data_IF_194427266075
#
_entry.id   IF_194427266075
#
_cell.length_a   1.000
_cell.length_b   1.000
_cell.length_c   1.000
_cell.angle_alpha   90.00
_cell.angle_beta   90.00
_cell.angle_gamma   90.00
#
_symmetry.space_group_name_H-M   'P 1'
#
loop_
_entity.id
_entity.type
_entity.pdbx_description
1 polymer ?
#
# COMPACT_ATOMS: atom_id res chain seq x y z
N UNK A 1 3.26 -11.27 15.13
CA UNK A 1 2.77 -9.71 15.68
C UNK A 1 3.38 -9.18 14.13
N UNK A 2 2.58 -8.74 13.07
CA UNK A 2 3.41 -7.97 12.20
C UNK A 2 3.39 -6.78 12.33
N UNK A 3 4.68 -6.32 11.38
CA UNK A 3 5.39 -4.95 11.65
C UNK A 3 4.97 -4.17 10.35
N UNK A 4 4.26 -2.75 10.40
CA UNK A 4 3.94 -1.78 9.13
C UNK A 4 4.47 -0.84 9.36
N UNK A 5 4.57 -0.42 7.96
CA UNK A 5 4.89 1.26 7.68
C UNK A 5 3.20 2.19 7.28
N UNK A 6 3.30 3.45 8.06
CA UNK A 6 2.48 3.89 6.74
C UNK A 6 3.04 5.65 6.44
N UNK A 7 2.87 5.84 5.46
CA UNK A 7 3.99 6.88 5.33
C UNK A 7 2.90 8.18 4.41
N UNK A 8 3.24 9.64 5.50
CA UNK A 8 2.90 10.85 5.05
C UNK A 8 3.86 10.99 4.20
N UNK A 9 3.89 10.94 2.75
CA UNK A 9 4.40 11.36 1.61
C UNK A 9 4.30 13.09 1.45
N UNK A 10 4.84 14.02 1.50
CA UNK A 10 4.29 15.26 1.15
C UNK A 10 5.19 16.02 0.25
N UNK A 11 4.76 16.90 -0.45
CA UNK A 11 5.39 17.86 -1.49
C UNK A 11 4.63 19.32 -1.05
N UNK A 12 5.92 20.22 -1.13
CA UNK A 12 5.88 21.72 -1.08
C UNK A 12 5.71 22.54 -2.32
N UNK A 13 4.39 22.76 -2.94
CA UNK A 13 4.03 24.09 -4.17
C UNK A 13 4.11 25.32 -3.69
N UNK A 14 3.43 26.11 -4.62
CA UNK A 14 2.85 27.68 -4.28
C UNK A 14 1.58 27.70 -3.81
N UNK A 15 1.20 26.66 -4.21
CA UNK A 15 -0.45 27.21 -3.49
C UNK A 15 -0.25 26.05 -2.08
N UNK A 16 0.71 25.75 -1.22
CA UNK A 16 1.13 24.97 0.06
C UNK A 16 1.56 23.50 -0.20
N UNK A 17 1.17 22.77 1.59
CA UNK A 17 1.56 21.42 1.66
C UNK A 17 0.86 20.42 0.81
N UNK A 18 0.98 19.56 0.29
CA UNK A 18 0.24 18.66 0.14
C UNK A 18 0.61 17.15 0.46
N UNK A 19 0.11 16.24 0.46
CA UNK A 19 0.18 14.57 0.77
C UNK A 19 -0.25 13.55 -0.17
N UNK A 20 0.34 13.03 -0.71
CA UNK A 20 0.29 11.99 -1.73
C UNK A 20 -0.82 11.10 -1.21
N UNK A 21 -1.69 11.00 -1.94
CA UNK A 21 -3.01 9.87 -1.46
C UNK A 21 -3.34 9.17 -2.96
N UNK A 22 -4.51 8.03 -2.47
CA UNK A 22 -4.37 7.06 -3.74
C UNK A 22 -6.29 6.34 -3.10
N UNK A 23 -6.58 6.11 -4.30
CA UNK A 23 -8.08 5.42 -4.57
C UNK A 23 -7.46 4.35 -5.05
N UNK A 24 -8.14 2.82 -4.88
CA UNK A 24 -8.14 1.79 -5.76
C UNK A 24 -9.03 1.78 -6.85
N UNK A 25 -8.41 1.70 -8.38
CA UNK A 25 -9.02 1.79 -9.30
C UNK A 25 -10.49 0.83 -9.85
N UNK A 26 -10.16 -0.50 -9.21
CA UNK A 26 -11.29 -1.40 -9.37
C UNK A 26 -11.72 -2.11 -7.96
N UNK A 27 -12.06 -1.32 -7.10
CA UNK A 27 -12.64 -1.26 -5.65
C UNK A 27 -14.23 -1.49 -6.15
N UNK A 28 -14.59 -2.46 -4.98
CA UNK A 28 -16.03 -2.81 -4.85
C UNK A 28 -16.99 -1.35 -4.23
N UNK A 29 -17.73 -1.33 -5.49
CA UNK A 29 -18.70 -0.14 -5.13
C UNK A 29 -19.46 -0.53 -4.03
N UNK A 30 -20.09 -1.75 -3.12
CA UNK A 30 -20.56 -2.11 -2.40
C UNK A 30 -19.82 -1.21 -1.22
N UNK A 31 -18.24 -2.10 -1.09
CA UNK A 31 -18.05 -1.79 0.15
C UNK A 31 -16.02 -0.97 -0.70
N UNK A 32 -16.00 0.06 -0.87
CA UNK A 32 -14.61 0.76 -1.65
C UNK A 32 -13.46 0.90 0.15
N UNK A 33 -12.34 0.74 -0.29
CA UNK A 33 -11.71 1.08 0.34
C UNK A 33 -11.12 1.75 0.73
N UNK A 34 -11.47 3.13 0.39
CA UNK A 34 -11.81 4.40 1.00
C UNK A 34 -10.27 5.07 0.12
N UNK A 35 -9.88 6.46 0.64
CA UNK A 35 -8.68 7.34 0.41
C UNK A 35 -7.65 7.04 1.14
N UNK A 36 -6.61 6.01 0.23
CA UNK A 36 -5.50 5.83 1.16
C UNK A 36 -3.80 6.64 1.05
N UNK A 37 -3.04 6.27 1.84
CA UNK A 37 -1.69 6.38 1.61
C UNK A 37 -0.55 5.45 1.97
N UNK A 38 0.45 5.62 1.32
CA UNK A 38 1.02 4.26 0.97
C UNK A 38 1.38 3.69 2.46
N UNK A 39 1.53 1.99 2.73
CA UNK A 39 1.00 1.47 3.44
C UNK A 39 1.43 -0.30 3.59
N UNK A 40 2.68 -0.59 3.84
CA UNK A 40 2.62 -2.03 4.08
C UNK A 40 3.29 -2.92 5.26
N UNK A 41 3.79 -3.53 4.57
CA UNK A 41 3.99 -4.78 5.74
C UNK A 41 6.10 -5.03 5.38
N UNK A 42 6.11 -4.78 7.04
CA UNK A 42 7.84 -4.59 6.91
C UNK A 42 8.83 -6.26 6.37
N UNK A 43 9.59 -6.20 5.62
CA UNK A 43 10.23 -7.40 5.65
C UNK A 43 10.66 -7.49 7.02
N UNK A 44 11.38 -9.02 6.86
CA UNK A 44 12.35 -9.77 7.86
C UNK A 44 13.59 -8.68 8.46
N UNK A 45 14.04 -7.98 8.88
CA UNK A 45 15.45 -7.20 9.33
C UNK A 45 15.42 -6.02 8.55
N UNK A 46 14.36 -5.64 7.69
CA UNK A 46 13.91 -4.64 6.98
C UNK A 46 13.57 -2.43 7.97
N UNK A 47 14.91 -2.19 7.66
CA UNK A 47 14.74 -0.89 8.37
C UNK A 47 13.41 0.24 7.93
N UNK A 48 13.18 1.06 9.00
CA UNK A 48 11.74 1.55 8.70
C UNK A 48 11.85 2.66 7.38
N UNK A 49 13.13 2.88 7.54
CA UNK A 49 13.57 4.25 6.04
C UNK A 49 12.92 3.03 4.99
N UNK A 50 14.01 2.16 4.31
CA UNK A 50 13.69 0.83 3.63
C UNK A 50 12.41 0.73 3.39
N UNK A 51 11.66 0.53 4.18
CA UNK A 51 10.10 0.05 4.35
C UNK A 51 9.55 0.77 3.80
N UNK A 52 9.47 1.82 4.20
CA UNK A 52 8.61 3.24 3.92
C UNK A 52 9.18 3.82 2.36
N UNK A 53 10.07 3.72 1.49
CA UNK A 53 10.34 4.07 0.55
C UNK A 53 10.20 3.01 -0.43
N UNK A 54 10.11 1.33 -0.33
CA UNK A 54 9.88 0.36 -1.11
C UNK A 54 8.12 0.44 -0.98
N UNK A 55 7.74 0.79 -0.07
CA UNK A 55 5.90 0.75 0.22
C UNK A 55 5.36 1.60 -0.81
N UNK A 56 5.99 2.87 -0.55
CA UNK A 56 5.63 3.74 -1.57
C UNK A 56 6.00 3.57 -2.57
N UNK A 57 7.22 2.98 -3.57
CA UNK A 57 7.72 3.05 -5.03
C UNK A 57 6.46 2.14 -5.24
N UNK A 58 6.30 1.00 -4.41
CA UNK A 58 5.68 -0.13 -5.02
C UNK A 58 3.85 -0.13 -5.48
N UNK A 59 3.25 0.90 -4.97
CA UNK A 59 1.79 1.34 -4.65
C UNK A 59 1.24 2.25 -5.47
N UNK A 60 2.81 3.49 -5.72
CA UNK A 60 2.46 4.11 -6.21
C UNK A 60 2.85 5.20 -7.46
N UNK A 61 4.55 4.24 -7.66
CA UNK A 61 6.14 4.24 -8.51
C UNK A 61 6.22 5.80 -8.15
N UNK A 62 5.94 6.33 -7.31
CA UNK A 62 7.22 7.32 -6.60
C UNK A 62 8.24 7.10 -6.21
N UNK A 63 8.89 7.91 -6.51
CA UNK A 63 10.64 7.37 -6.19
C UNK A 63 11.26 9.42 -5.93
N UNK A 64 12.55 8.95 -5.58
CA UNK A 64 13.24 10.34 -5.30
C UNK A 64 12.78 10.91 -4.16
N UNK A 65 12.44 9.76 -3.14
CA UNK A 65 11.79 10.66 -1.88
C UNK A 65 13.03 10.85 -0.67
N UNK A 66 13.09 11.61 0.15
CA UNK A 66 13.69 11.50 1.16
C UNK A 66 12.94 10.80 2.92
N UNK A 67 13.87 10.32 3.66
CA UNK A 67 12.83 9.98 5.05
C UNK A 67 13.40 11.47 5.92
N UNK A 68 11.98 11.96 6.43
CA UNK A 68 12.17 13.06 7.24
C UNK A 68 12.46 13.10 8.62
N UNK A 69 11.23 11.73 8.78
CA UNK A 69 10.86 12.04 10.83
C UNK A 69 9.98 10.39 10.45
N UNK A 70 10.52 9.44 12.18
CA UNK A 70 9.89 8.95 12.19
C UNK A 70 8.27 9.39 13.47
N UNK A 71 6.91 9.69 13.18
CA UNK A 71 6.29 10.25 13.44
C UNK A 71 5.66 9.55 14.52
N UNK A 72 5.34 8.21 14.88
CA UNK A 72 4.84 7.56 16.12
C UNK A 72 4.21 5.88 15.37
N UNK A 73 3.95 5.44 16.31
CA UNK A 73 3.51 4.18 16.36
C UNK A 73 2.17 3.50 16.88
N UNK A 74 1.83 2.60 16.22
CA UNK A 74 0.37 2.72 16.41
C UNK A 74 0.22 1.05 16.61
N UNK A 75 -0.58 0.48 17.64
CA UNK A 75 -0.16 -0.89 18.22
C UNK A 75 -1.87 -1.29 18.18
N UNK A 76 -2.03 -2.57 17.75
CA UNK A 76 -3.27 -3.22 17.21
C UNK A 76 -3.74 -4.93 18.10
N UNK A 77 -4.50 -4.61 18.74
CA UNK A 77 -4.45 -5.67 19.93
C UNK A 77 -4.68 -6.83 18.91
N UNK A 78 -4.77 -8.59 19.81
CA UNK A 78 -5.60 -9.62 19.18
C UNK A 78 -6.92 -9.42 19.00
N UNK A 79 -7.46 -8.81 19.38
CA UNK A 79 -8.82 -8.51 18.79
C UNK A 79 -9.39 -7.80 18.03
N UNK A 80 -8.95 -6.71 17.36
CA UNK A 80 -8.90 -5.89 16.61
C UNK A 80 -8.80 -6.34 15.24
N UNK A 81 -9.55 -5.77 13.92
CA UNK A 81 -9.68 -6.27 13.16
C UNK A 81 -8.14 -6.35 12.39
N UNK A 82 -8.40 -7.12 11.28
CA UNK A 82 -6.50 -7.71 10.69
C UNK A 82 -6.17 -7.88 11.56
N UNK A 83 -6.05 -8.22 13.13
CA UNK A 83 -5.32 -8.78 14.00
C UNK A 83 -3.86 -8.00 14.44
N UNK A 84 -2.92 -8.85 15.40
CA UNK A 84 -1.78 -7.97 15.79
C UNK A 84 -0.74 -6.95 15.31
N UNK A 85 -0.81 -5.98 14.61
CA UNK A 85 0.52 -5.22 14.76
C UNK A 85 0.73 -3.86 14.93
N UNK A 86 1.90 -3.65 14.97
CA UNK A 86 2.89 -2.51 14.84
C UNK A 86 3.06 -1.70 13.80
N UNK A 87 1.96 -0.24 13.50
CA UNK A 87 2.29 0.20 12.26
C UNK A 87 3.12 1.50 13.08
N UNK A 88 4.46 1.72 12.31
CA UNK A 88 5.27 2.90 12.44
C UNK A 88 5.21 4.16 11.58
N UNK A 89 4.93 5.11 12.07
CA UNK A 89 3.95 6.31 11.07
C UNK A 89 5.49 7.43 10.68
N UNK A 90 5.19 7.17 9.45
CA UNK A 90 6.64 8.14 8.93
C UNK A 90 6.16 9.07 7.69
N UNK A 91 6.87 10.10 7.93
CA UNK A 91 7.28 11.68 6.83
C UNK A 91 8.15 11.15 5.86
N UNK A 92 7.81 10.98 4.65
CA UNK A 92 8.52 11.25 3.29
C UNK A 92 8.44 12.92 2.99
N UNK A 93 9.49 13.23 1.88
CA UNK A 93 9.23 14.39 1.62
C UNK A 93 9.56 14.19 -0.27
N UNK A 94 8.85 13.86 -0.93
CA UNK A 94 9.29 14.27 -2.20
C UNK A 94 9.89 15.17 -3.16
N UNK A 95 11.12 15.25 -3.80
CA UNK A 95 12.06 15.93 -4.05
C UNK A 95 11.63 16.40 -5.26
N UNK A 96 10.73 16.31 -5.93
CA UNK A 96 10.07 16.58 -7.32
C UNK A 96 8.77 16.47 -7.17
N UNK A 97 7.62 17.25 -7.55
CA UNK A 97 5.93 17.37 -7.38
C UNK A 97 5.24 15.96 -8.22
N UNK A 98 6.51 15.77 -9.48
CA UNK A 98 5.61 14.76 -10.90
C UNK A 98 4.32 15.51 -11.15
N UNK A 99 3.26 14.67 -11.60
CA UNK A 99 2.30 15.37 -12.06
C UNK A 99 1.21 15.33 -11.05
N UNK A 100 0.16 16.36 -11.18
CA UNK A 100 -0.32 16.14 -9.47
C UNK A 100 -1.62 15.30 -9.86
N UNK A 101 -1.47 14.42 -10.33
CA UNK A 101 -2.30 12.62 -10.51
C UNK A 101 -1.45 11.92 -11.57
N UNK A 102 -1.65 10.75 -11.24
CA UNK A 102 -1.79 9.47 -11.98
C UNK A 102 -1.98 8.30 -11.24
N UNK A 103 -1.61 6.92 -12.53
CA UNK A 103 -2.38 5.78 -12.66
C UNK A 103 -0.86 4.87 -12.07
N UNK A 104 -1.33 3.94 -11.00
CA UNK A 104 0.19 3.07 -11.16
C UNK A 104 -0.60 1.73 -10.74
N UNK A 105 0.26 0.68 -11.53
CA UNK A 105 -0.44 -0.77 -11.18
C UNK A 105 0.71 -1.17 -9.96
N UNK A 106 0.23 -1.48 -8.78
CA UNK A 106 1.18 -1.53 -7.51
C UNK A 106 2.06 -2.74 -8.26
N UNK A 107 2.97 -2.75 -7.52
CA UNK A 107 4.08 -3.97 -7.99
C UNK A 107 4.46 -4.12 -6.55
N UNK A 108 3.65 -5.63 -6.69
CA UNK A 108 4.20 -6.33 -4.93
C UNK A 108 5.30 -7.14 -5.35
N UNK A 109 6.28 -7.66 -4.07
CA UNK A 109 7.10 -8.49 -4.15
C UNK A 109 6.03 -9.61 -4.14
N UNK A 110 5.55 -10.74 -5.00
CA UNK A 110 4.82 -11.81 -4.15
C UNK A 110 5.27 -12.08 -3.42
N UNK A 111 4.95 -12.22 -2.21
CA UNK A 111 5.62 -13.38 -1.27
C UNK A 111 4.68 -14.49 -1.42
N UNK A 112 5.04 -15.32 -2.18
CA UNK A 112 4.52 -16.34 -2.63
C UNK A 112 4.17 -17.08 -1.35
N UNK A 113 2.53 -16.95 -1.24
CA UNK A 113 2.09 -17.89 0.04
C UNK A 113 2.80 -19.05 -0.02
N UNK A 114 3.06 -19.37 0.88
CA UNK A 114 3.52 -21.22 1.13
C UNK A 114 2.46 -21.75 1.23
N UNK A 115 1.57 -22.54 -0.22
CA UNK A 115 1.07 -23.70 -0.02
C UNK A 115 1.91 -24.47 -0.79
N UNK A 116 3.19 -25.18 0.09
CA UNK A 116 3.51 -26.18 -0.04
C UNK A 116 2.68 -27.65 -0.15
N UNK A 117 2.92 -27.87 -1.82
CA UNK A 117 2.13 -28.90 -2.40
C UNK A 117 2.23 -30.28 -1.28
N UNK A 118 1.21 -30.80 -0.81
CA UNK A 118 1.48 -32.32 0.03
C UNK A 118 1.53 -33.41 -0.51
N UNK A 119 3.17 -34.06 -0.25
CA UNK A 119 3.36 -35.25 -1.35
C UNK A 119 2.80 -36.37 -0.19
N UNK A 120 1.72 -36.70 -0.67
CA UNK A 120 1.00 -38.22 -0.69
C UNK A 120 0.06 -38.54 -1.23
N UNK A 121 -0.04 -38.90 -2.56
CA UNK A 121 -0.84 -39.54 -3.23
C UNK A 121 -0.21 -39.91 -4.24
N UNK A 122 0.35 -41.66 -4.71
CA UNK A 122 -0.19 -42.64 -5.29
C UNK A 122 -0.51 -42.89 -6.55
N UNK A 123 0.30 -43.58 -7.64
CA UNK A 123 -0.12 -43.17 -9.21
C UNK A 123 -1.22 -44.43 -9.36
N UNK A 124 -2.16 -43.75 -10.40
CA UNK A 124 -2.09 -44.83 -11.27
C UNK A 124 -3.46 -43.69 -12.88
N UNK A 125 -2.91 -44.48 -13.63
CA UNK A 125 -3.68 -43.81 -14.85
C UNK A 125 -5.04 -44.10 -15.16
N UNK A 126 -5.76 -43.07 -16.56
CA UNK A 126 -6.70 -43.49 -17.41
C UNK A 126 -7.17 -42.64 -18.28
N UNK A 127 -6.81 -42.69 -19.25
CA UNK A 127 -7.18 -42.16 -20.88
C UNK A 127 -8.65 -41.05 -21.13
N UNK A 128 -8.53 -40.19 -21.71
CA UNK A 128 -9.20 -39.81 -22.36
C UNK A 128 -11.16 -39.62 -22.73
N UNK A 129 -11.30 -38.28 -22.65
CA UNK A 129 -12.10 -38.08 -23.87
C UNK A 129 -12.95 -36.76 -23.55
N UNK A 130 -13.05 -35.72 -24.39
CA UNK A 130 -14.12 -34.80 -25.05
C UNK A 130 -13.75 -33.08 -24.33
N UNK A 131 -12.98 -32.28 -25.50
CA UNK A 131 -13.13 -30.72 -25.28
C UNK A 131 -14.81 -30.51 -25.53
N UNK A 132 -14.95 -29.55 -24.08
CA UNK A 132 -16.55 -28.62 -24.32
C UNK A 132 -15.18 -27.35 -23.99
N UNK A 133 -15.36 -26.33 -25.11
CA UNK A 133 -15.29 -25.24 -25.20
C UNK A 133 -15.88 -23.98 -23.87
N UNK A 134 -15.21 -23.89 -23.55
CA UNK A 134 -15.37 -22.75 -21.92
C UNK A 134 -14.63 -21.83 -22.18
N UNK A 135 -14.37 -21.00 -22.53
CA UNK A 135 -13.59 -19.71 -22.62
C UNK A 135 -13.90 -19.43 -20.90
N UNK A 136 -13.10 -19.79 -19.90
CA UNK A 136 -12.63 -19.34 -19.03
C UNK A 136 -11.74 -17.79 -19.39
N UNK A 137 -12.13 -16.47 -19.21
CA UNK A 137 -12.19 -15.32 -19.06
C UNK A 137 -11.12 -15.65 -17.84
N UNK A 138 -9.57 -16.06 -18.66
CA UNK A 138 -8.22 -15.63 -17.65
C UNK A 138 -8.18 -14.50 -17.18
N UNK A 139 -9.33 -14.22 -16.06
CA UNK A 139 -8.54 -12.73 -15.49
C UNK A 139 -7.61 -13.10 -15.17
N UNK A 140 -6.35 -11.84 -15.96
CA UNK A 140 -5.02 -11.67 -15.95
C UNK A 140 -5.48 -11.29 -14.59
N UNK A 141 -4.56 -11.07 -13.72
CA UNK A 141 -4.54 -10.55 -12.41
C UNK A 141 -3.53 -9.16 -13.05
N UNK A 142 -4.32 -8.32 -13.46
CA UNK A 142 -3.77 -6.80 -13.81
C UNK A 142 -3.39 -6.35 -12.18
N UNK A 143 -2.35 -6.67 -11.54
CA UNK A 143 -2.46 -6.30 -10.42
C UNK A 143 -2.98 -4.76 -10.07
N UNK A 144 -3.65 -4.86 -8.49
CA UNK A 144 -4.19 -3.58 -8.00
C UNK A 144 -3.89 -2.54 -8.74
N UNK A 145 -4.71 -1.78 -9.14
CA UNK A 145 -4.52 -0.79 -9.85
C UNK A 145 -4.70 0.87 -8.78
N UNK A 146 -3.87 1.52 -8.36
CA UNK A 146 -3.73 2.82 -7.87
C UNK A 146 -4.01 4.04 -8.46
N UNK A 147 -4.84 4.74 -8.05
CA UNK A 147 -5.08 6.36 -8.75
C UNK A 147 -4.60 7.46 -7.72
N UNK A 148 -3.46 7.44 -7.90
CA UNK A 148 -2.70 8.31 -6.71
C UNK A 148 -3.08 9.93 -7.55
N UNK A 149 -2.74 10.89 -6.43
CA UNK A 149 -3.10 12.24 -6.14
C UNK A 149 -2.74 13.35 -5.22
N UNK A 150 -2.30 13.84 -5.37
CA UNK A 150 -1.81 14.99 -4.38
C UNK A 150 -2.60 15.99 -3.92
N UNK A 151 -3.55 15.95 -2.63
CA UNK A 151 -4.16 16.54 -1.54
C UNK A 151 -3.65 17.72 -1.22
N UNK A 152 -4.32 18.95 -0.99
CA UNK A 152 -3.70 19.70 -0.29
C UNK A 152 -4.16 19.70 1.62
N UNK A 153 -2.83 20.18 2.41
CA UNK A 153 -3.25 20.09 3.76
C UNK A 153 -3.84 21.14 4.35
N UNK A 154 -5.02 21.40 5.42
CA UNK A 154 -5.09 20.60 5.83
C UNK A 154 -6.48 19.43 4.93
N UNK A 155 -6.17 18.05 4.66
CA UNK A 155 -7.38 17.40 4.02
C UNK A 155 -8.47 17.54 4.13
N UNK A 156 -9.17 17.64 3.01
CA UNK A 156 -10.90 17.33 3.04
C UNK A 156 -11.07 16.12 2.60
N UNK A 157 -10.52 15.52 2.37
CA UNK A 157 -11.24 13.64 2.76
C UNK A 157 -10.35 12.82 3.95
N UNK A 158 -11.13 11.92 4.03
CA UNK A 158 -11.01 11.42 4.93
C UNK A 158 -10.11 10.00 4.53
N UNK A 159 -8.56 9.85 5.62
CA UNK A 159 -8.40 8.74 5.10
C UNK A 159 -8.57 7.18 5.56
N UNK A 160 -8.55 6.30 5.09
CA UNK A 160 -9.16 4.87 5.48
C UNK A 160 -8.51 4.40 6.87
N UNK A 161 -9.02 3.74 7.66
CA UNK A 161 -8.97 3.43 8.77
C UNK A 161 -8.31 4.36 9.78
N UNK A 162 -7.12 3.40 10.23
CA UNK A 162 -6.31 4.49 11.44
C UNK A 162 -5.06 5.16 10.29
N UNK A 163 -5.60 5.64 9.31
CA UNK A 163 -4.16 6.56 8.30
C UNK A 163 -3.81 7.47 8.97
N UNK A 164 -5.28 8.42 9.22
CA UNK A 164 -4.87 9.87 9.58
C UNK A 164 -3.93 9.94 11.10
N UNK A 165 -4.03 8.89 11.83
CA UNK A 165 -3.71 9.09 13.06
C UNK A 165 -2.42 9.92 13.69
N UNK A 166 -1.37 10.02 12.80
CA UNK A 166 -0.47 10.90 13.41
C UNK A 166 -0.06 11.91 12.28
N UNK A 167 -1.57 12.55 11.68
CA UNK A 167 -1.27 13.42 10.66
C UNK A 167 -1.31 14.48 11.00
N UNK A 168 -1.27 15.05 12.37
CA UNK A 168 -1.05 16.28 13.23
C UNK A 168 0.40 16.31 13.31
N UNK A 169 0.86 15.07 13.60
CA UNK A 169 2.45 15.58 14.09
C UNK A 169 3.34 16.15 13.13
N UNK A 170 2.81 16.07 11.42
CA UNK A 170 3.58 16.58 10.24
C UNK A 170 3.94 18.01 10.79
N UNK A 171 5.09 18.18 11.58
CA UNK A 171 5.30 19.45 11.64
C UNK A 171 5.67 19.98 10.30
N UNK A 172 5.20 21.24 10.05
CA UNK A 172 5.45 22.91 9.44
C UNK A 172 7.11 23.06 9.14
N UNK A 173 7.46 23.32 7.81
CA UNK A 173 8.99 23.10 7.52
C UNK A 173 9.87 23.93 8.33
N UNK A 174 9.20 24.47 9.79
CA UNK A 174 9.55 25.52 10.32
C UNK A 174 10.15 24.49 11.83
N UNK A 175 9.69 23.35 12.66
CA UNK A 175 9.63 22.74 13.73
C UNK A 175 11.34 22.14 13.85
#
# INVERSE_FOLDING_TARGET
>A
MRRRVACYVTRTTEGGRELLVFDHVDDDPDDPSGVQIPAGGMLPFEGIEDAALRETEEETGLTGLTFAAQLGGHERGMNDPGGPSMTTYVHLQASDGGPDAWTHTVTSQATAGSSAPDPSADAAEATALSAQDSVAAEHADDGMVSACRWEPLPLSVELAGDQAKFLENLAGPDG
#
